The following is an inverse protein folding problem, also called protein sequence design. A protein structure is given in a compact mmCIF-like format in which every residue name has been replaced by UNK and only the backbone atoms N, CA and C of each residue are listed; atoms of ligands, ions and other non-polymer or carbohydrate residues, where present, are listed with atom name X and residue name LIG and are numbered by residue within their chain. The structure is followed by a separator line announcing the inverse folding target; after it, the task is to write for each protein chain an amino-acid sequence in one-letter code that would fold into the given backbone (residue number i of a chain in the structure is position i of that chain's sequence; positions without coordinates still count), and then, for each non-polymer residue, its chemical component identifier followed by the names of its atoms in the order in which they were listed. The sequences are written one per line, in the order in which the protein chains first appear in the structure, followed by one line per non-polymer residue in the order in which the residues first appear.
data_IF_374525310277
#
_entry.id   IF_374525310277
#
_cell.length_a   1.000
_cell.length_b   1.000
_cell.length_c   1.000
_cell.angle_alpha   90.00
_cell.angle_beta   90.00
_cell.angle_gamma   90.00
#
_symmetry.space_group_name_H-M   'P 1'
#
loop_
_entity.id
_entity.type
_entity.pdbx_description
1 polymer ?
#
# COMPACT_ATOMS: atom_id res chain seq x y z
N UNK A 1 -39.02 51.58 -37.45
CA UNK A 1 -37.94 50.04 -38.17
C UNK A 1 -37.46 49.65 -36.80
N UNK A 2 -37.65 48.18 -36.77
CA UNK A 2 -37.91 47.59 -35.09
C UNK A 2 -36.34 46.91 -34.91
N UNK A 3 -36.26 46.76 -33.78
CA UNK A 3 -35.05 45.68 -33.72
C UNK A 3 -35.08 44.57 -33.15
N UNK A 4 -34.56 43.71 -33.68
CA UNK A 4 -35.06 42.37 -33.21
C UNK A 4 -33.60 41.84 -32.33
N UNK A 5 -33.84 42.00 -30.49
CA UNK A 5 -33.10 41.34 -29.76
C UNK A 5 -33.59 39.60 -29.74
N UNK A 6 -32.33 38.60 -30.18
CA UNK A 6 -32.29 37.55 -30.07
C UNK A 6 -31.45 37.29 -28.80
N UNK A 7 -32.20 37.13 -27.61
CA UNK A 7 -31.52 36.60 -26.53
C UNK A 7 -31.22 35.28 -26.45
N UNK A 8 -30.00 34.70 -26.14
CA UNK A 8 -29.05 33.40 -26.61
C UNK A 8 -28.08 33.12 -25.46
N UNK A 9 -28.77 33.22 -24.14
CA UNK A 9 -27.97 33.03 -23.07
C UNK A 9 -28.62 32.38 -21.97
N UNK A 10 -29.38 31.60 -22.66
CA UNK A 10 -30.30 30.39 -21.20
C UNK A 10 -30.07 29.15 -21.44
N UNK A 11 -29.23 28.77 -22.20
CA UNK A 11 -29.31 27.02 -22.61
C UNK A 11 -27.54 26.49 -22.24
N UNK A 12 -27.00 27.35 -21.57
CA UNK A 12 -25.37 26.66 -21.55
C UNK A 12 -24.83 26.62 -20.01
N UNK A 13 -25.85 26.93 -18.85
CA UNK A 13 -25.57 26.98 -17.62
C UNK A 13 -26.34 24.98 -16.90
N UNK A 14 -26.98 24.76 -17.46
CA UNK A 14 -27.04 23.48 -16.96
C UNK A 14 -26.53 22.18 -17.13
N UNK A 15 -25.56 21.69 -18.17
CA UNK A 15 -24.63 20.97 -18.38
C UNK A 15 -23.57 20.83 -17.46
N UNK A 16 -23.00 21.76 -16.81
CA UNK A 16 -22.18 21.37 -15.64
C UNK A 16 -21.82 20.55 -15.10
N UNK A 17 -23.07 21.21 -14.29
CA UNK A 17 -23.10 20.90 -13.02
C UNK A 17 -23.39 18.82 -12.69
N UNK A 18 -23.95 18.70 -13.56
CA UNK A 18 -24.10 17.18 -13.77
C UNK A 18 -23.06 16.33 -13.90
N UNK A 19 -21.74 16.79 -14.53
CA UNK A 19 -20.68 15.98 -14.95
C UNK A 19 -19.93 16.15 -13.61
N UNK A 20 -20.23 16.46 -12.39
CA UNK A 20 -18.83 16.66 -11.22
C UNK A 20 -19.44 15.89 -10.00
N UNK A 21 -20.88 15.49 -10.10
CA UNK A 21 -21.23 14.48 -8.84
C UNK A 21 -21.03 13.01 -9.29
N UNK A 22 -20.60 12.74 -10.70
CA UNK A 22 -20.27 11.25 -10.83
C UNK A 22 -19.05 11.19 -10.85
N UNK A 23 -17.96 12.11 -11.00
CA UNK A 23 -16.37 11.88 -10.76
C UNK A 23 -16.15 11.65 -9.04
N UNK A 24 -16.98 11.94 -8.09
CA UNK A 24 -16.29 11.68 -6.67
C UNK A 24 -17.27 10.74 -5.64
N UNK A 25 -17.91 9.71 -6.79
CA UNK A 25 -18.08 8.56 -6.04
C UNK A 25 -17.39 7.47 -6.43
N UNK A 26 -16.43 7.56 -7.44
CA UNK A 26 -14.90 6.55 -7.64
C UNK A 26 -13.97 6.41 -6.85
N UNK A 27 -14.10 7.39 -5.62
CA UNK A 27 -12.56 7.72 -5.01
C UNK A 27 -13.10 6.88 -3.02
N UNK A 28 -13.89 5.96 -3.22
CA UNK A 28 -14.36 5.48 -1.83
C UNK A 28 -14.72 3.53 -1.89
N UNK A 29 -13.32 3.54 -2.74
CA UNK A 29 -12.79 1.73 -2.82
C UNK A 29 -11.84 1.62 -1.49
N UNK A 30 -12.78 1.86 -0.24
CA UNK A 30 -11.32 1.11 1.02
C UNK A 30 -10.70 0.23 0.70
N UNK A 31 -9.55 0.48 0.37
CA UNK A 31 -8.26 -0.08 0.49
C UNK A 31 -7.90 -1.15 1.36
N UNK A 32 -8.15 -1.71 2.00
CA UNK A 32 -7.82 -2.81 3.11
C UNK A 32 -6.43 -2.35 3.31
N UNK A 33 -5.91 -1.32 3.87
CA UNK A 33 -4.54 -0.92 3.86
C UNK A 33 -3.49 -1.44 4.90
N UNK A 34 -2.49 -1.87 4.05
CA UNK A 34 -1.44 -2.62 4.46
C UNK A 34 -0.52 -1.42 5.25
N UNK A 35 -0.15 -1.45 6.72
CA UNK A 35 0.79 -0.78 7.01
C UNK A 35 2.30 -1.06 7.32
N UNK A 36 2.81 -0.03 6.84
CA UNK A 36 4.30 0.09 6.49
C UNK A 36 5.00 1.24 7.80
N UNK A 37 5.85 0.93 8.16
CA UNK A 37 7.00 1.48 8.57
C UNK A 37 8.23 1.26 8.66
N UNK A 38 9.14 2.32 8.17
CA UNK A 38 10.13 2.21 7.50
C UNK A 38 11.17 2.83 8.58
N UNK A 39 12.68 2.18 8.52
CA UNK A 39 13.34 2.76 9.34
C UNK A 39 14.86 3.34 8.65
N UNK A 40 15.22 4.55 7.89
CA UNK A 40 16.52 4.25 7.66
C UNK A 40 17.36 4.50 8.55
N UNK A 41 18.69 3.85 7.90
CA UNK A 41 19.86 3.86 9.09
C UNK A 41 20.61 4.91 9.52
N UNK A 42 21.26 5.28 10.51
CA UNK A 42 22.01 6.51 10.62
C UNK A 42 23.46 5.77 10.24
N UNK A 43 23.87 7.55 9.52
CA UNK A 43 25.59 6.93 9.23
C UNK A 43 26.03 6.15 7.77
N UNK A 44 24.60 6.22 7.12
CA UNK A 44 24.77 5.55 5.91
C UNK A 44 23.94 6.76 4.52
N UNK A 45 24.93 6.93 3.40
CA UNK A 45 24.60 7.52 2.63
C UNK A 45 22.83 6.82 1.69
N UNK A 46 22.27 7.70 2.20
CA UNK A 46 20.76 7.28 1.24
C UNK A 46 20.83 8.11 -0.22
N UNK A 47 20.52 7.18 -1.27
CA UNK A 47 20.37 7.28 -2.80
C UNK A 47 18.94 8.02 -2.93
N UNK A 48 19.22 8.55 -4.35
CA UNK A 48 17.86 9.16 -4.58
C UNK A 48 16.72 7.97 -4.49
N UNK A 49 15.84 7.94 -4.21
CA UNK A 49 14.64 6.90 -4.70
C UNK A 49 14.35 6.26 -5.64
N UNK A 50 14.35 4.94 -6.10
CA UNK A 50 14.51 3.97 -6.96
C UNK A 50 12.63 3.89 -7.12
N UNK A 51 12.73 3.27 -8.70
CA UNK A 51 11.01 2.84 -8.84
C UNK A 51 10.84 1.49 -8.17
N UNK A 52 9.74 1.23 -7.19
CA UNK A 52 9.38 -0.25 -6.90
C UNK A 52 9.71 -1.36 -7.91
N UNK A 53 9.08 -1.13 -9.11
CA UNK A 53 9.43 -2.05 -9.98
C UNK A 53 11.13 -2.56 -10.10
N UNK A 54 11.56 -1.84 -9.67
CA UNK A 54 13.22 -2.23 -10.01
C UNK A 54 13.99 -2.98 -8.84
N UNK A 55 12.99 -3.07 -7.79
CA UNK A 55 13.12 -3.33 -6.41
C UNK A 55 12.81 -4.77 -6.35
N UNK A 56 13.90 -5.94 -6.22
CA UNK A 56 13.94 -6.91 -6.15
C UNK A 56 13.84 -7.55 -4.51
N UNK A 57 12.78 -8.59 -4.50
CA UNK A 57 12.57 -9.10 -2.87
C UNK A 57 13.28 -10.48 -2.73
N UNK A 58 14.32 -10.44 -1.78
CA UNK A 58 15.38 -11.74 -1.40
C UNK A 58 14.69 -12.42 -0.68
N UNK A 59 14.82 -13.55 -0.01
CA UNK A 59 14.59 -14.44 0.67
C UNK A 59 15.83 -14.79 1.51
N UNK A 60 16.77 -14.29 0.61
CA UNK A 60 18.39 -14.81 1.63
C UNK A 60 19.08 -13.92 0.92
N UNK A 61 20.09 -13.27 1.80
CA UNK A 61 21.22 -12.51 1.70
C UNK A 61 21.75 -12.61 0.45
N UNK A 62 22.07 -11.47 -0.28
CA UNK A 62 22.73 -12.02 -1.57
C UNK A 62 25.00 -11.64 -1.21
N UNK A 63 24.91 -12.55 -1.54
CA UNK A 63 26.70 -12.13 -1.87
C UNK A 63 27.44 -11.41 -2.22
N UNK A 64 26.58 -10.85 -3.47
CA UNK A 64 27.41 -9.88 -4.00
C UNK A 64 27.74 -8.30 -2.88
N UNK A 65 28.69 -7.82 -2.86
CA UNK A 65 29.07 -6.55 -2.36
C UNK A 65 27.58 -5.18 -1.94
N UNK A 66 27.31 -5.00 -0.96
CA UNK A 66 25.92 -4.40 -0.93
C UNK A 66 26.06 -3.51 0.13
N UNK A 67 25.37 -2.19 0.87
CA UNK A 67 24.94 -1.48 1.64
C UNK A 67 23.53 -1.66 2.11
N UNK A 68 23.28 -2.11 3.64
CA UNK A 68 22.10 -1.86 4.28
C UNK A 68 21.68 -0.29 4.48
N UNK A 69 20.72 -0.16 3.96
CA UNK A 69 20.39 1.27 3.94
C UNK A 69 19.24 1.92 5.24
N UNK A 70 18.30 0.41 5.14
CA UNK A 70 17.09 0.92 6.84
C UNK A 70 16.85 -0.47 6.55
N UNK A 71 15.54 -0.09 7.15
CA UNK A 71 14.63 -1.97 7.75
C UNK A 71 12.73 -1.36 7.01
N UNK A 72 12.09 -2.15 6.77
CA UNK A 72 10.85 -1.54 6.74
C UNK A 72 10.30 -3.13 7.30
N UNK A 73 9.16 -2.37 7.81
CA UNK A 73 8.44 -3.33 8.91
C UNK A 73 6.81 -3.75 8.44
N UNK A 74 6.11 -4.68 8.05
CA UNK A 74 5.02 -4.69 7.52
C UNK A 74 4.09 -5.47 7.94
N UNK A 75 3.07 -4.55 8.83
CA UNK A 75 1.47 -5.17 9.32
C UNK A 75 0.83 -5.59 8.33
N UNK A 76 0.36 -6.27 8.12
CA UNK A 76 -0.82 -6.90 7.35
C UNK A 76 -2.08 -7.69 8.09
N UNK A 77 -2.13 -7.34 9.21
CA UNK A 77 -3.38 -7.86 10.22
C UNK A 77 -4.34 -7.69 10.04
N UNK A 78 -4.90 -7.44 8.66
CA UNK A 78 -6.07 -6.88 8.25
C UNK A 78 -7.38 -8.04 8.02
N UNK A 79 -8.73 -7.64 7.99
CA UNK A 79 -9.46 -9.19 7.23
C UNK A 79 -10.35 -8.42 6.31
N UNK A 80 -10.35 -8.68 4.90
CA UNK A 80 -9.69 -10.23 4.82
C UNK A 80 -8.58 -10.02 4.51
N UNK A 81 -7.50 -11.12 4.76
CA UNK A 81 -6.14 -11.18 4.60
C UNK A 81 -5.53 -10.65 3.11
N UNK A 82 -4.92 -9.65 2.68
CA UNK A 82 -4.40 -9.41 2.10
C UNK A 82 -3.58 -10.43 1.17
N UNK A 83 -3.68 -10.39 -0.41
CA UNK A 83 -2.52 -11.37 -0.91
C UNK A 83 -1.32 -10.96 -0.71
N UNK A 84 -0.68 -12.11 -1.03
CA UNK A 84 1.16 -11.93 -0.54
C UNK A 84 1.84 -10.85 -1.56
N UNK A 85 1.28 -10.98 -2.08
CA UNK A 85 1.93 -10.16 -3.96
C UNK A 85 1.52 -8.53 -3.65
N UNK A 86 0.40 -8.23 -2.60
CA UNK A 86 0.17 -7.25 -2.30
C UNK A 86 1.27 -6.29 -1.32
N UNK A 87 1.37 -7.43 -0.33
CA UNK A 87 1.97 -6.78 1.01
C UNK A 87 3.98 -7.10 0.07
N UNK A 88 3.95 -8.01 -0.58
CA UNK A 88 5.38 -7.75 -1.03
C UNK A 88 5.85 -6.39 -2.27
N UNK A 89 4.67 -5.84 -2.88
CA UNK A 89 4.32 -4.71 -3.88
C UNK A 89 4.69 -3.70 -2.63
N UNK A 90 3.72 -3.66 -1.65
CA UNK A 90 4.17 -2.99 -0.58
C UNK A 90 5.41 -2.08 0.12
N UNK A 91 6.08 -3.39 0.40
CA UNK A 91 7.16 -3.87 0.51
C UNK A 91 8.50 -3.19 -0.16
N UNK A 92 8.18 -3.21 -1.51
CA UNK A 92 8.99 -2.73 -2.55
C UNK A 92 9.06 -0.93 -2.83
N UNK A 93 7.75 -0.61 -2.39
CA UNK A 93 7.45 0.73 -2.66
C UNK A 93 8.06 1.63 -1.31
N UNK A 94 8.24 0.90 -0.20
CA UNK A 94 8.56 1.51 0.59
C UNK A 94 10.04 1.36 0.93
N UNK A 95 10.76 0.67 0.37
CA UNK A 95 12.39 0.26 -0.06
C UNK A 95 12.58 0.90 -0.94
N UNK A 96 11.74 1.63 -2.20
CA UNK A 96 12.58 2.14 -3.01
C UNK A 96 12.45 3.61 -2.40
N UNK A 97 11.99 4.19 -1.44
CA UNK A 97 11.79 5.30 -0.97
C UNK A 97 12.90 5.31 -0.49
N UNK A 98 13.52 4.53 0.40
CA UNK A 98 15.05 4.43 0.25
C UNK A 98 16.37 4.31 -0.79
N UNK A 99 15.84 3.87 -1.74
CA UNK A 99 16.63 4.07 -2.76
C UNK A 99 17.07 2.68 -3.00
N UNK A 100 16.35 1.83 -2.24
CA UNK A 100 17.52 0.37 -2.45
C UNK A 100 17.08 -0.15 -3.69
N UNK A 101 18.36 -1.27 -4.04
CA UNK A 101 17.82 -2.17 -5.44
C UNK A 101 17.02 -3.36 -5.14
N UNK A 102 16.59 -3.68 -3.88
CA UNK A 102 16.59 -4.92 -2.99
C UNK A 102 16.40 -4.88 -1.98
N UNK A 103 15.45 -5.91 -1.59
CA UNK A 103 14.88 -5.79 -0.35
C UNK A 103 15.31 -7.40 0.56
N UNK A 104 15.93 -7.15 1.08
CA UNK A 104 15.98 -8.87 2.21
C UNK A 104 15.16 -9.03 3.32
N UNK A 105 13.71 -10.18 3.07
CA UNK A 105 13.33 -10.60 3.77
C UNK A 105 13.92 -11.47 4.66
N UNK A 106 13.63 -10.75 6.11
CA UNK A 106 14.38 -11.68 7.05
C UNK A 106 13.59 -12.42 8.69
N UNK A 107 11.99 -11.88 8.35
CA UNK A 107 11.22 -11.92 8.68
C UNK A 107 9.91 -12.08 8.06
N UNK A 108 8.86 -13.15 8.56
CA UNK A 108 8.23 -13.34 7.86
C UNK A 108 7.14 -14.63 8.09
N UNK A 109 6.16 -14.01 9.43
CA UNK A 109 5.06 -14.89 9.92
C UNK A 109 4.00 -14.51 10.28
N UNK A 110 3.08 -15.68 9.98
CA UNK A 110 1.52 -15.64 10.07
C UNK A 110 1.51 -15.94 11.47
N UNK A 111 0.35 -15.17 12.37
CA UNK A 111 -0.26 -15.56 13.44
C UNK A 111 -1.36 -15.49 13.95
N UNK A 112 -1.89 -15.94 14.33
CA UNK A 112 -3.57 -15.13 15.38
C UNK A 112 -3.32 -14.11 15.60
N UNK A 113 -4.14 -13.29 15.55
CA UNK A 113 -4.24 -12.00 15.97
C UNK A 113 -5.75 -11.19 16.36
N UNK A 114 -6.80 -12.23 15.69
CA UNK A 114 -8.10 -11.97 16.48
C UNK A 114 -9.06 -13.41 16.50
N UNK A 115 -9.74 -13.44 17.55
CA UNK A 115 -10.91 -14.55 17.30
C UNK A 115 -12.15 -14.24 17.07
N UNK A 116 -12.91 -14.20 16.27
CA UNK A 116 -14.45 -14.20 15.80
C UNK A 116 -14.92 -15.42 16.17
N UNK A 117 -16.09 -14.69 17.45
CA UNK A 117 -16.99 -15.92 18.23
C UNK A 117 -18.18 -15.60 17.79
N UNK A 118 -18.81 -16.52 17.00
CA UNK A 118 -20.56 -16.41 16.57
C UNK A 118 -21.33 -17.09 17.21
N UNK A 119 -22.79 -17.32 17.41
CA UNK A 119 -23.64 -18.27 17.80
C UNK A 119 -23.90 -18.27 19.41
N UNK A 120 -25.12 -19.16 19.46
CA UNK A 120 -25.54 -19.24 20.61
C UNK A 120 -24.46 -19.61 22.15
N UNK A 121 -25.02 -19.18 23.11
CA UNK A 121 -23.68 -19.90 24.20
C UNK A 121 -23.70 -21.17 24.19
N UNK A 122 -25.08 -21.78 23.98
CA UNK A 122 -24.40 -23.23 23.43
C UNK A 122 -23.55 -24.14 22.23
N UNK A 123 -23.54 -22.86 21.73
CA UNK A 123 -23.02 -23.69 20.41
C UNK A 123 -22.38 -22.35 19.96
N UNK A 124 -20.76 -22.22 20.35
CA UNK A 124 -20.40 -21.09 19.29
C UNK A 124 -19.63 -21.67 18.71
N UNK A 125 -19.47 -20.81 17.57
CA UNK A 125 -18.23 -20.98 16.60
C UNK A 125 -17.11 -19.99 16.61
N UNK A 126 -15.96 -20.23 16.51
CA UNK A 126 -15.15 -19.84 16.78
C UNK A 126 -13.62 -19.13 15.47
N UNK A 127 -13.86 -18.27 14.64
CA UNK A 127 -13.34 -18.44 13.82
C UNK A 127 -11.99 -17.56 13.95
N UNK A 128 -10.22 -17.90 13.44
CA UNK A 128 -9.42 -17.25 13.91
C UNK A 128 -8.63 -16.33 12.59
N UNK A 129 -8.78 -14.82 12.93
CA UNK A 129 -8.18 -14.44 12.28
C UNK A 129 -7.28 -13.92 11.68
N UNK A 130 -6.06 -14.51 11.02
CA UNK A 130 -5.17 -14.99 10.59
C UNK A 130 -4.20 -13.39 10.44
N UNK A 131 -2.94 -12.64 11.24
CA UNK A 131 -2.37 -11.38 10.37
C UNK A 131 -0.62 -11.88 10.05
N UNK A 132 -0.36 -11.30 9.33
CA UNK A 132 0.92 -11.20 8.96
C UNK A 132 1.41 -10.33 8.96
N UNK A 133 3.06 -10.42 9.67
CA UNK A 133 4.00 -9.66 9.92
C UNK A 133 5.52 -10.15 8.72
N UNK A 134 5.65 -9.11 8.20
CA UNK A 134 7.15 -9.34 7.25
C UNK A 134 7.96 -7.58 7.77
N UNK A 135 9.37 -8.37 8.18
CA UNK A 135 10.40 -7.28 7.86
C UNK A 135 11.57 -7.74 7.26
N UNK A 136 11.50 -6.66 5.86
CA UNK A 136 12.55 -6.47 5.21
C UNK A 136 14.09 -5.58 5.63
N UNK A 137 15.36 -6.13 5.44
CA UNK A 137 16.50 -4.94 5.51
C UNK A 137 16.37 -4.66 3.53
N UNK A 138 16.88 -3.16 3.87
CA UNK A 138 16.67 -2.78 2.20
C UNK A 138 18.40 -2.55 1.79
N UNK A 139 18.70 -2.65 0.84
CA UNK A 139 19.69 -2.80 0.43
C UNK A 139 20.47 -2.35 -1.01
N UNK A 140 21.63 -1.63 -1.32
CA UNK A 140 22.02 -0.80 -2.04
C UNK A 140 23.15 -1.63 -2.79
N UNK A 141 23.25 -2.28 -3.57
CA UNK A 141 24.66 -3.10 -4.38
C UNK A 141 25.53 -1.66 -4.57
N UNK A 142 27.06 -2.19 -4.54
CA UNK A 142 28.25 -1.67 -4.91
C UNK A 142 28.30 -1.90 -5.65
#
# INVERSE_FOLDING_TARGET
MPAHDVSWSTRFKLSVLAGGLTAALLALSGCATVDAQTTAYVGVEHPAPTLASEVVVLRTEPTRPHVRLGEVLIDASVDPAPPITKVEEKLREESAKLGGDAVVVVYDHIQPVAAYVSGPLWNRDIETIQGRKLKGIVIKYQ
#
